data_IF_707580501331
#
_entry.id   IF_707580501331
#
_cell.length_a   1.000
_cell.length_b   1.000
_cell.length_c   1.000
_cell.angle_alpha   90.00
_cell.angle_beta   90.00
_cell.angle_gamma   90.00
#
_symmetry.space_group_name_H-M   'P 1'
#
loop_
_entity.id
_entity.type
_entity.pdbx_description
1 polymer ?
#
# COMPACT_ATOMS: atom_id res chain seq x y z
N UNK A 1 49.43 0.09 -29.56
CA UNK A 1 48.95 1.21 -28.58
C UNK A 1 47.23 1.95 -28.92
N UNK A 2 46.91 2.11 -30.02
CA UNK A 2 45.53 2.25 -30.76
C UNK A 2 44.58 1.17 -30.07
N UNK A 3 45.55 0.09 -30.51
CA UNK A 3 43.86 -1.28 -30.25
C UNK A 3 44.01 -1.44 -28.93
N UNK A 4 44.28 -1.22 -28.12
CA UNK A 4 44.33 -1.28 -26.31
C UNK A 4 43.45 -0.51 -25.63
N UNK A 5 43.86 1.07 -26.18
CA UNK A 5 42.55 2.59 -26.13
C UNK A 5 41.28 2.17 -26.34
N UNK A 6 41.44 1.29 -27.85
CA UNK A 6 40.41 1.17 -28.42
C UNK A 6 38.42 0.42 -27.13
N UNK A 7 39.98 -1.27 -27.06
CA UNK A 7 39.46 -2.14 -26.36
C UNK A 7 38.85 -0.92 -25.09
N UNK A 8 39.45 -0.27 -24.67
CA UNK A 8 39.07 -0.13 -23.23
C UNK A 8 38.17 0.77 -23.22
N UNK A 9 37.97 1.87 -24.34
CA UNK A 9 36.81 2.66 -24.63
C UNK A 9 35.85 2.03 -25.06
N UNK A 10 35.66 0.59 -25.47
CA UNK A 10 34.18 0.06 -25.98
C UNK A 10 34.18 -1.05 -24.19
N UNK A 11 34.74 -1.22 -23.69
CA UNK A 11 34.27 -1.64 -22.17
C UNK A 11 34.01 -1.04 -21.29
N UNK A 12 34.23 0.46 -21.31
CA UNK A 12 34.15 1.28 -20.79
C UNK A 12 32.18 1.90 -21.28
N UNK A 13 32.18 1.92 -22.13
CA UNK A 13 30.51 2.26 -22.69
C UNK A 13 29.51 0.77 -22.24
N UNK A 14 29.89 -0.23 -22.51
CA UNK A 14 29.57 -1.26 -22.45
C UNK A 14 29.28 -1.42 -20.51
N UNK A 15 29.64 -1.07 -19.80
CA UNK A 15 29.80 -0.92 -18.60
C UNK A 15 28.27 0.34 -18.32
N UNK A 16 28.62 1.77 -18.39
CA UNK A 16 27.70 2.89 -18.67
C UNK A 16 26.84 2.19 -18.82
N UNK A 17 26.27 1.13 -20.30
CA UNK A 17 25.16 1.28 -20.94
C UNK A 17 24.39 0.58 -19.98
N UNK A 18 25.05 -0.73 -19.30
CA UNK A 18 24.32 -1.53 -18.35
C UNK A 18 23.85 -0.95 -16.90
N UNK A 19 25.05 0.13 -16.54
CA UNK A 19 24.70 1.19 -15.32
C UNK A 19 22.84 1.64 -15.79
N UNK A 20 22.88 2.16 -16.77
CA UNK A 20 21.49 2.75 -17.12
C UNK A 20 20.61 1.94 -16.72
N UNK A 21 20.42 1.25 -17.20
CA UNK A 21 19.63 -0.01 -17.75
C UNK A 21 19.27 -0.35 -16.00
N UNK A 22 20.24 -0.56 -15.55
CA UNK A 22 19.89 -1.29 -14.12
C UNK A 22 19.24 -0.15 -13.33
N UNK A 23 20.09 1.35 -13.45
CA UNK A 23 19.66 2.17 -12.38
C UNK A 23 17.85 2.84 -12.78
N UNK A 24 17.85 2.76 -13.92
CA UNK A 24 16.19 2.76 -14.55
C UNK A 24 15.20 1.49 -13.78
N UNK A 25 15.80 0.20 -14.24
CA UNK A 25 14.82 -0.88 -13.28
C UNK A 25 14.78 -0.70 -11.81
N UNK A 26 16.16 -0.34 -10.87
CA UNK A 26 15.69 -0.23 -9.84
C UNK A 26 15.02 1.47 -9.15
N UNK A 27 14.83 2.59 -9.95
CA UNK A 27 13.99 3.44 -9.78
C UNK A 27 12.56 3.06 -9.88
N UNK A 28 12.33 2.20 -10.87
CA UNK A 28 11.05 1.44 -11.28
C UNK A 28 10.44 0.67 -10.20
N UNK A 29 11.23 -0.16 -9.22
CA UNK A 29 11.16 -1.29 -8.21
C UNK A 29 10.98 -0.09 -7.50
N UNK A 30 11.22 0.78 -6.97
CA UNK A 30 11.28 1.46 -6.08
C UNK A 30 10.22 2.34 -5.99
N UNK A 31 9.61 2.51 -7.03
CA UNK A 31 8.14 3.62 -6.94
C UNK A 31 7.39 2.47 -7.01
N UNK A 32 7.38 1.00 -7.21
CA UNK A 32 6.45 0.15 -6.80
C UNK A 32 6.29 0.14 -5.54
N UNK A 33 7.60 -0.36 -4.94
CA UNK A 33 7.46 -0.55 -3.75
C UNK A 33 7.18 0.66 -2.73
N UNK A 34 7.30 2.03 -3.03
CA UNK A 34 6.96 3.21 -2.41
C UNK A 34 4.99 3.58 -2.10
N UNK A 35 4.67 2.79 -3.61
CA UNK A 35 3.45 2.68 -3.38
C UNK A 35 2.63 1.63 -2.47
N UNK A 36 3.17 0.80 -2.79
CA UNK A 36 2.76 -0.51 -1.99
C UNK A 36 2.93 0.07 -0.40
N UNK A 37 4.09 0.68 0.36
CA UNK A 37 3.98 1.08 1.64
C UNK A 37 2.84 1.90 1.90
N UNK A 38 2.65 3.15 1.06
CA UNK A 38 1.66 4.24 0.98
C UNK A 38 0.16 3.59 1.21
N UNK A 39 -0.18 2.75 0.08
CA UNK A 39 -1.11 1.82 0.78
C UNK A 39 -1.36 0.83 1.87
N UNK A 40 -0.12 0.50 2.51
CA UNK A 40 0.00 -0.26 3.45
C UNK A 40 -0.92 1.00 5.12
N UNK A 41 0.08 2.16 4.63
CA UNK A 41 0.28 3.24 5.83
C UNK A 41 -1.02 3.50 5.78
N UNK A 42 -1.83 3.87 4.97
CA UNK A 42 -3.48 4.28 4.56
C UNK A 42 -4.26 2.97 4.94
N UNK A 43 -4.20 2.32 5.14
CA UNK A 43 -4.66 0.43 5.62
C UNK A 43 -4.83 0.47 7.36
N UNK A 44 -3.25 1.22 7.49
CA UNK A 44 -3.43 1.44 8.86
C UNK A 44 -3.65 2.56 9.81
N UNK A 45 -3.68 3.31 8.44
CA UNK A 45 -4.81 4.70 9.49
C UNK A 45 -6.20 4.59 9.22
N UNK A 46 -6.74 3.68 8.52
CA UNK A 46 -8.07 3.28 8.53
C UNK A 46 -8.69 2.30 9.64
N UNK A 47 -7.28 1.27 10.06
CA UNK A 47 -7.53 0.40 11.04
C UNK A 47 -7.19 1.52 12.55
N UNK A 48 -6.75 2.33 12.71
CA UNK A 48 -6.59 2.53 13.55
C UNK A 48 -8.03 3.71 13.75
N UNK A 49 -8.77 4.38 13.01
CA UNK A 49 -9.98 4.94 13.27
C UNK A 49 -11.04 4.04 13.45
N UNK A 50 -11.20 2.57 13.00
CA UNK A 50 -11.79 1.59 12.84
C UNK A 50 -11.84 1.35 14.24
N UNK A 51 -10.73 1.07 14.72
CA UNK A 51 -10.68 0.74 16.40
C UNK A 51 -11.14 1.45 17.55
N UNK A 52 -11.02 2.94 16.84
CA UNK A 52 -11.39 4.02 17.68
C UNK A 52 -12.60 4.29 17.79
N UNK A 53 -13.56 3.95 16.36
CA UNK A 53 -14.53 4.02 16.48
C UNK A 53 -15.50 2.77 17.62
N UNK A 54 -14.82 1.75 17.19
CA UNK A 54 -15.22 0.59 18.19
C UNK A 54 -14.90 0.72 19.89
N UNK A 55 -14.42 1.13 20.30
CA UNK A 55 -14.21 1.70 21.67
C UNK A 55 -14.73 3.04 22.04
N UNK A 56 -15.21 3.68 21.03
CA UNK A 56 -15.89 4.69 21.59
C UNK A 56 -16.95 4.65 21.73
N UNK A 57 -18.09 5.51 22.83
CA UNK A 57 -19.33 5.29 23.45
C UNK A 57 -20.39 5.69 22.51
N UNK A 58 -21.49 5.18 21.91
CA UNK A 58 -22.24 5.10 21.07
C UNK A 58 -22.99 6.98 21.46
N UNK A 59 -22.52 7.79 22.34
CA UNK A 59 -23.19 9.11 22.38
C UNK A 59 -22.06 9.94 21.93
N UNK A 60 -21.12 9.38 21.55
CA UNK A 60 -20.47 10.02 20.85
C UNK A 60 -19.91 9.67 19.32
N UNK A 61 -21.09 9.22 19.46
CA UNK A 61 -20.94 8.79 17.96
C UNK A 61 -20.08 7.28 17.44
N UNK A 62 -19.82 6.55 18.61
CA UNK A 62 -18.83 5.20 18.55
C UNK A 62 -20.00 3.77 18.50
N UNK A 63 -19.61 2.93 18.10
CA UNK A 63 -19.49 1.79 17.90
C UNK A 63 -20.21 0.92 18.98
N UNK A 64 -19.53 0.88 20.21
CA UNK A 64 -20.15 0.79 21.31
C UNK A 64 -20.26 -1.31 21.45
N UNK A 65 -19.00 -1.67 21.87
CA UNK A 65 -17.78 -2.69 21.51
C UNK A 65 -18.33 -3.47 19.96
N UNK A 66 -18.63 -2.74 19.10
CA UNK A 66 -18.52 -2.98 17.79
C UNK A 66 -18.32 -2.36 16.74
N UNK A 67 -18.15 -3.17 15.64
CA UNK A 67 -17.42 -2.20 14.42
C UNK A 67 -18.73 -2.12 13.36
N UNK A 68 -19.92 -2.35 13.76
CA UNK A 68 -21.66 -2.24 13.16
C UNK A 68 -21.53 -0.71 12.71
N UNK A 69 -21.88 -0.66 11.38
CA UNK A 69 -22.13 0.90 10.82
C UNK A 69 -20.82 1.09 10.80
N UNK A 70 -19.63 0.72 11.20
CA UNK A 70 -18.40 1.49 10.45
C UNK A 70 -18.44 1.52 9.17
N UNK A 71 -17.99 3.38 9.01
CA UNK A 71 -17.76 3.63 7.77
C UNK A 71 -16.72 4.36 7.39
N UNK A 72 -16.02 3.86 6.31
CA UNK A 72 -14.09 4.66 6.25
C UNK A 72 -14.57 5.99 6.00
N UNK A 73 -14.25 6.94 6.51
CA UNK A 73 -14.48 8.40 6.44
C UNK A 73 -14.31 9.20 4.91
N UNK A 74 -14.85 10.02 4.24
CA UNK A 74 -14.88 10.27 3.18
C UNK A 74 -13.36 10.82 2.69
N UNK A 75 -12.29 11.56 3.94
CA UNK A 75 -10.82 12.01 3.39
C UNK A 75 -10.05 10.67 3.73
N UNK A 76 -10.18 9.20 3.87
CA UNK A 76 -9.48 8.16 3.92
C UNK A 76 -9.96 7.24 3.19
N UNK A 77 -10.94 7.94 2.11
CA UNK A 77 -11.58 6.87 0.91
C UNK A 77 -10.88 6.66 0.12
N UNK A 78 -10.18 7.70 -0.18
CA UNK A 78 -8.77 7.90 -1.43
C UNK A 78 -7.55 8.41 -1.09
N UNK A 79 -6.59 8.26 -1.69
CA UNK A 79 -5.26 8.86 -1.24
C UNK A 79 -4.78 8.69 -3.05
N UNK A 80 -3.35 9.00 -2.79
CA UNK A 80 -2.29 9.38 -4.11
C UNK A 80 -2.27 7.65 -4.31
N UNK A 81 -2.08 7.35 -3.53
CA UNK A 81 -1.74 5.43 -3.62
C UNK A 81 -2.73 4.53 -3.77
N UNK A 82 -4.02 4.77 -4.12
CA UNK A 82 -5.19 4.18 -4.02
C UNK A 82 -6.41 4.62 -3.57
N UNK A 83 -7.21 3.85 -3.59
CA UNK A 83 -8.93 4.02 -2.91
C UNK A 83 -8.76 2.79 -1.84
N UNK A 84 -9.74 2.97 -1.11
CA UNK A 84 -9.90 2.31 -0.57
C UNK A 84 -11.54 1.85 0.02
N UNK A 85 -11.99 0.60 0.22
CA UNK A 85 -13.29 -0.17 0.16
C UNK A 85 -13.45 -0.88 1.63
N UNK A 86 -14.88 -0.66 1.63
CA UNK A 86 -14.85 -2.10 2.68
C UNK A 86 -15.48 -3.48 2.43
N UNK A 87 -15.02 -4.07 2.14
CA UNK A 87 -15.56 -5.43 1.80
C UNK A 87 -16.49 -6.23 2.71
N UNK A 88 -16.26 -6.16 3.67
CA UNK A 88 -17.82 -6.59 4.95
C UNK A 88 -17.06 -5.53 6.51
N UNK A 89 -18.21 -5.94 6.94
CA UNK A 89 -18.32 -4.82 8.15
C UNK A 89 -18.64 -6.16 9.35
N UNK A 90 -18.58 -6.37 10.21
CA UNK A 90 -19.48 -7.39 11.16
C UNK A 90 -19.10 -6.92 12.45
N UNK A 91 -20.05 -7.31 13.74
CA UNK A 91 -20.25 -6.51 14.94
C UNK A 91 -17.85 -6.88 15.72
N UNK A 92 -17.43 -8.31 15.14
CA UNK A 92 -16.07 -8.07 15.53
C UNK A 92 -14.86 -8.31 14.58
N UNK A 93 -15.20 -7.92 13.66
CA UNK A 93 -14.15 -8.00 12.14
C UNK A 93 -14.58 -7.05 11.01
N UNK A 94 -13.88 -6.19 10.53
CA UNK A 94 -13.67 -5.46 9.23
C UNK A 94 -12.65 -5.90 8.34
N UNK A 95 -13.44 -6.27 7.11
CA UNK A 95 -12.62 -6.50 5.86
C UNK A 95 -12.41 -5.15 4.48
N UNK A 96 -11.57 -4.80 4.46
CA UNK A 96 -11.11 -3.81 3.70
C UNK A 96 -10.23 -3.87 2.12
N UNK A 97 -10.32 -3.63 1.68
CA UNK A 97 -9.71 -3.69 -0.05
C UNK A 97 -9.16 -2.39 0.00
N UNK A 98 -7.62 -2.47 -0.62
CA UNK A 98 -7.12 -1.27 -1.08
C UNK A 98 -6.74 -1.54 -2.37
N UNK A 99 -6.96 -0.74 -3.66
CA UNK A 99 -6.67 -1.10 -4.89
C UNK A 99 -5.85 0.57 -5.06
N UNK A 100 -4.18 0.00 -5.85
CA UNK A 100 -3.64 1.44 -6.37
C UNK A 100 -4.16 1.78 -6.98
N UNK A 101 -3.83 3.12 -7.06
CA UNK A 101 -3.79 4.36 -8.52
C UNK A 101 -2.52 4.20 -9.53
N UNK A 102 -1.76 3.19 -9.39
CA UNK A 102 -0.67 2.73 -10.42
C UNK A 102 -1.24 1.81 -11.01
N UNK A 103 -1.87 0.43 -10.78
CA UNK A 103 -2.66 -0.80 -11.39
C UNK A 103 -3.31 -1.31 -10.45
N UNK A 104 -4.47 -1.53 -11.15
CA UNK A 104 -5.73 -1.40 -10.63
C UNK A 104 -5.65 -3.47 -9.93
N UNK A 105 -4.81 -4.48 -10.89
CA UNK A 105 -4.84 -5.72 -10.48
C UNK A 105 -3.85 -5.79 -9.30
N UNK A 106 -3.32 -4.61 -8.46
CA UNK A 106 -2.46 -4.40 -7.02
C UNK A 106 -3.14 -3.91 -6.16
N UNK A 107 -3.93 -5.26 -5.14
CA UNK A 107 -4.46 -5.13 -4.56
C UNK A 107 -4.47 -5.78 -2.77
N UNK A 108 -4.29 -4.31 -2.13
CA UNK A 108 -3.80 -4.99 -0.65
C UNK A 108 -4.97 -5.44 0.06
N UNK A 109 -5.49 -6.37 0.27
CA UNK A 109 -6.54 -7.14 1.16
C UNK A 109 -6.23 -6.61 2.92
N UNK A 110 -7.01 -6.10 3.10
CA UNK A 110 -6.62 -5.96 4.47
C UNK A 110 -8.07 -6.82 6.08
N UNK A 111 -7.68 -7.64 6.82
CA UNK A 111 -8.69 -8.13 8.07
C UNK A 111 -8.07 -7.40 9.07
N UNK A 112 -9.47 -7.00 9.72
CA UNK A 112 -8.89 -6.37 11.46
C UNK A 112 -9.97 -7.12 12.26
N UNK A 113 -9.20 -7.47 13.12
CA UNK A 113 -9.85 -8.35 14.30
C UNK A 113 -10.72 -7.69 15.43
N UNK A 114 -11.07 -8.14 16.01
CA UNK A 114 -11.84 -7.96 17.46
C UNK A 114 -11.13 -6.98 18.10
N UNK A 115 -9.32 -7.39 18.46
CA UNK A 115 -8.67 -6.68 19.31
C UNK A 115 -7.63 -5.21 18.10
N UNK A 116 -8.49 -4.84 17.23
CA UNK A 116 -7.68 -4.18 16.28
C UNK A 116 -6.37 -4.22 15.58
N UNK A 117 -6.39 -5.85 15.66
CA UNK A 117 -4.94 -6.08 14.70
C UNK A 117 -5.38 -6.07 13.15
N UNK A 118 -4.62 -5.52 12.64
CA UNK A 118 -4.73 -5.64 11.14
C UNK A 118 -3.41 -7.23 10.59
N UNK A 119 -4.67 -7.91 10.18
CA UNK A 119 -3.77 -8.57 9.16
C UNK A 119 -3.56 -8.33 7.80
N UNK A 120 -3.03 -8.39 6.97
CA UNK A 120 -2.66 -7.71 5.34
C UNK A 120 -1.87 -9.08 4.17
N UNK A 121 -2.79 -9.20 3.56
CA UNK A 121 -2.03 -9.66 2.07
C UNK A 121 -2.17 -8.48 1.41
N UNK A 122 -1.55 -9.06 0.24
CA UNK A 122 -0.93 -8.48 -1.10
C UNK A 122 -1.19 -9.31 -2.03
N UNK A 123 -1.57 -8.68 -3.45
CA UNK A 123 -2.22 -9.81 -4.61
C UNK A 123 -1.52 -8.68 -5.75
N UNK A 124 -1.02 -9.26 -6.98
CA UNK A 124 -0.68 -8.82 -8.02
C UNK A 124 0.55 -8.08 -7.98
N UNK A 125 1.62 -8.47 -7.11
CA UNK A 125 2.64 -7.62 -7.54
C UNK A 125 3.77 -9.06 -7.77
#
# INVERSE_FOLDING_TARGET
MGQQQLLLLIAGVIIVGIAIVVGVQMFSAQSTEANRDGLTSGIMAITANAYEFKIRPRTLGGGLPTYTNYTIPIKLQSDENGTYTLTSVTANQIQLRAVSSMNPNWIVDATIDSAGKAMISYSGW
#
